data_IF_502722229942
#
_entry.id   IF_502722229942
#
_cell.length_a   1.000
_cell.length_b   1.000
_cell.length_c   1.000
_cell.angle_alpha   90.00
_cell.angle_beta   90.00
_cell.angle_gamma   90.00
#
_symmetry.space_group_name_H-M   'P 1'
#
loop_
_entity.id
_entity.type
_entity.pdbx_description
1 polymer ?
#
# COMPACT_ATOMS: atom_id res chain seq x y z
N UNK A 1 -43.71 15.17 54.05
CA UNK A 1 -43.09 14.27 52.97
C UNK A 1 -42.81 14.23 52.22
N UNK A 2 -43.78 15.07 51.22
CA UNK A 2 -43.62 15.36 49.52
C UNK A 2 -42.82 16.39 49.56
N UNK A 3 -42.14 17.52 49.63
CA UNK A 3 -41.50 18.28 49.25
C UNK A 3 -39.98 18.03 49.56
N UNK A 4 -39.30 17.08 50.43
CA UNK A 4 -38.39 17.00 50.21
C UNK A 4 -38.08 16.13 49.40
N UNK A 5 -38.72 14.76 48.94
CA UNK A 5 -38.63 14.02 47.87
C UNK A 5 -38.91 15.00 46.50
N UNK A 6 -39.71 16.09 46.62
CA UNK A 6 -39.52 16.39 45.17
C UNK A 6 -38.35 17.70 45.22
N UNK A 7 -37.44 18.18 46.22
CA UNK A 7 -36.27 18.69 45.84
C UNK A 7 -35.22 17.70 45.46
N UNK A 8 -35.20 16.49 46.07
CA UNK A 8 -34.41 15.64 45.46
C UNK A 8 -34.35 15.17 44.83
N UNK A 9 -35.61 15.02 44.00
CA UNK A 9 -35.98 14.22 42.13
C UNK A 9 -34.84 15.75 41.58
N UNK A 10 -35.85 17.38 41.81
CA UNK A 10 -35.07 18.11 41.13
C UNK A 10 -33.68 18.13 40.90
N UNK A 11 -32.55 17.67 42.16
CA UNK A 11 -31.21 17.72 42.26
C UNK A 11 -30.77 16.40 41.31
N UNK A 12 -31.26 15.20 40.93
CA UNK A 12 -30.98 14.42 40.27
C UNK A 12 -31.36 14.45 38.92
N UNK A 13 -32.65 15.28 38.65
CA UNK A 13 -32.43 15.52 37.23
C UNK A 13 -31.52 16.61 36.51
N UNK A 14 -31.30 17.71 37.40
CA UNK A 14 -30.36 18.39 36.97
C UNK A 14 -28.97 18.22 36.95
N UNK A 15 -28.52 17.24 38.03
CA UNK A 15 -26.98 16.33 38.02
C UNK A 15 -26.71 15.36 36.65
N UNK A 16 -27.90 14.72 36.32
CA UNK A 16 -28.00 13.65 34.78
C UNK A 16 -28.28 15.00 34.15
N UNK A 17 -28.61 15.93 33.80
CA UNK A 17 -28.48 16.67 32.57
C UNK A 17 -27.12 17.70 32.23
N UNK A 18 -26.40 17.88 33.75
CA UNK A 18 -24.97 18.25 33.70
C UNK A 18 -24.36 17.24 33.09
N UNK A 19 -24.29 15.57 33.26
CA UNK A 19 -23.87 14.63 33.21
C UNK A 19 -23.85 14.39 31.74
N UNK A 20 -25.15 14.58 31.19
CA UNK A 20 -25.12 14.44 29.66
C UNK A 20 -24.35 15.52 28.58
N UNK A 21 -24.85 16.88 29.07
CA UNK A 21 -24.14 17.74 28.37
C UNK A 21 -22.69 17.73 28.84
N UNK A 22 -21.86 17.33 29.44
CA UNK A 22 -20.21 16.65 29.56
C UNK A 22 -19.89 15.71 28.73
N UNK A 23 -21.12 14.54 28.96
CA UNK A 23 -20.65 13.34 27.47
C UNK A 23 -20.86 14.08 26.19
N UNK A 24 -21.98 15.08 26.24
CA UNK A 24 -22.02 15.62 24.74
C UNK A 24 -20.82 16.51 24.28
N UNK A 25 -20.44 17.08 24.58
CA UNK A 25 -18.84 17.91 24.93
C UNK A 25 -18.10 17.15 24.52
N UNK A 26 -17.64 15.45 25.15
CA UNK A 26 -16.83 14.60 24.71
C UNK A 26 -16.74 14.18 23.72
N UNK A 27 -18.02 13.83 23.41
CA UNK A 27 -18.42 13.21 22.22
C UNK A 27 -18.02 14.03 20.83
N UNK A 28 -18.26 15.37 21.02
CA UNK A 28 -17.99 16.24 20.38
C UNK A 28 -16.27 16.64 20.20
N UNK A 29 -15.42 16.71 21.08
CA UNK A 29 -14.02 16.94 20.55
C UNK A 29 -13.46 15.78 20.96
N UNK A 30 -13.93 14.39 20.28
CA UNK A 30 -13.25 13.34 19.64
C UNK A 30 -13.54 13.32 18.22
N UNK A 31 -13.61 14.74 17.31
CA UNK A 31 -13.08 14.61 16.26
C UNK A 31 -11.85 14.43 16.08
N UNK A 32 -10.97 12.87 15.96
CA UNK A 32 -10.09 12.81 15.30
C UNK A 32 -9.25 12.86 14.09
N UNK A 33 -8.13 13.73 13.86
CA UNK A 33 -7.77 13.39 12.53
C UNK A 33 -7.51 12.43 12.34
N UNK A 34 -8.50 11.74 11.67
CA UNK A 34 -8.39 10.89 10.58
C UNK A 34 -7.12 11.24 9.68
N UNK A 35 -6.20 10.40 10.29
CA UNK A 35 -5.05 9.99 9.05
C UNK A 35 -5.79 9.89 7.72
N UNK A 36 -5.95 11.02 6.94
CA UNK A 36 -6.16 10.91 5.71
C UNK A 36 -5.29 10.07 4.67
N UNK A 37 -5.53 8.82 4.84
CA UNK A 37 -4.94 8.01 3.63
C UNK A 37 -4.39 8.84 2.69
N UNK A 38 -2.47 9.59 3.04
CA UNK A 38 -2.22 10.04 1.51
C UNK A 38 -2.32 9.16 0.24
N UNK A 39 -3.12 9.63 -0.54
CA UNK A 39 -2.87 8.87 -1.76
C UNK A 39 -2.19 8.57 -2.54
N UNK A 40 -1.47 10.13 -2.75
CA UNK A 40 -0.20 10.04 -3.10
C UNK A 40 0.82 8.79 -2.61
N UNK A 41 1.29 9.16 -1.44
CA UNK A 41 1.91 7.93 -0.87
C UNK A 41 1.78 6.73 -1.41
N UNK A 42 0.28 6.55 -1.08
CA UNK A 42 -0.08 5.28 -1.92
C UNK A 42 0.78 4.91 -3.35
N UNK A 43 0.00 5.82 -3.84
CA UNK A 43 0.19 5.28 -5.53
C UNK A 43 1.57 5.65 -5.80
N UNK A 44 2.36 6.38 -4.74
CA UNK A 44 4.15 6.55 -4.99
C UNK A 44 4.93 4.92 -4.32
N UNK A 45 4.07 4.40 -3.61
CA UNK A 45 4.97 2.77 -3.08
C UNK A 45 4.39 1.83 -4.42
N UNK A 46 3.39 2.03 -4.54
CA UNK A 46 2.74 1.02 -5.73
C UNK A 46 3.78 1.34 -7.22
N UNK A 47 3.88 2.63 -7.80
CA UNK A 47 4.27 3.02 -8.90
C UNK A 47 6.02 2.35 -8.65
N UNK A 48 6.57 2.97 -7.39
CA UNK A 48 8.09 2.17 -6.70
C UNK A 48 8.08 0.68 -6.60
N UNK A 49 7.45 0.40 -6.56
CA UNK A 49 7.38 -1.49 -7.10
C UNK A 49 7.16 -1.65 -8.17
N UNK A 50 6.31 -1.28 -8.54
CA UNK A 50 6.15 -1.50 -10.59
C UNK A 50 7.17 -1.33 -11.32
N UNK A 51 8.36 -0.32 -11.07
CA UNK A 51 9.23 0.11 -11.67
C UNK A 51 10.09 -1.03 -11.05
N UNK A 52 10.14 -1.28 -9.88
CA UNK A 52 11.35 -2.06 -9.59
C UNK A 52 11.50 -3.25 -10.02
N UNK A 53 9.47 -4.08 -9.99
CA UNK A 53 9.58 -5.44 -11.17
C UNK A 53 9.92 -5.32 -12.55
N UNK A 54 9.87 -4.15 -12.81
CA UNK A 54 10.01 -3.29 -14.25
C UNK A 54 11.17 -3.77 -14.48
N UNK A 55 12.10 -3.21 -13.79
CA UNK A 55 13.54 -2.65 -14.00
C UNK A 55 14.25 -4.61 -14.07
N UNK A 56 13.66 -4.75 -12.78
CA UNK A 56 14.59 -6.27 -12.85
C UNK A 56 14.08 -7.26 -13.36
N UNK A 57 12.96 -7.32 -13.90
CA UNK A 57 12.49 -8.52 -15.34
C UNK A 57 13.35 -9.21 -16.03
N UNK A 58 14.25 -8.91 -16.59
CA UNK A 58 15.24 -9.57 -17.35
C UNK A 58 16.54 -10.58 -16.45
N UNK A 59 16.25 -9.93 -14.55
CA UNK A 59 17.23 -10.78 -14.15
C UNK A 59 16.61 -12.39 -13.65
N UNK A 60 15.27 -12.30 -13.66
CA UNK A 60 14.29 -13.36 -13.77
C UNK A 60 14.28 -13.95 -14.77
N UNK A 61 14.03 -13.59 -15.78
CA UNK A 61 14.42 -14.25 -17.50
C UNK A 61 15.33 -14.78 -17.19
N UNK A 62 16.78 -14.65 -16.80
CA UNK A 62 17.67 -15.48 -17.09
C UNK A 62 17.88 -16.45 -16.27
N UNK A 63 17.38 -16.13 -14.32
CA UNK A 63 16.86 -16.79 -13.62
C UNK A 63 16.66 -18.31 -14.06
N UNK A 64 15.50 -18.36 -14.92
CA UNK A 64 14.47 -19.51 -15.10
C UNK A 64 15.48 -20.14 -16.52
N UNK A 65 16.24 -19.31 -17.15
CA UNK A 65 16.88 -19.62 -18.39
C UNK A 65 15.87 -19.43 -19.49
N UNK A 66 15.06 -18.84 -19.62
CA UNK A 66 14.96 -18.26 -21.18
C UNK A 66 15.63 -17.32 -21.84
N UNK A 67 16.62 -16.47 -21.16
CA UNK A 67 17.34 -15.57 -21.30
C UNK A 67 18.93 -15.96 -21.35
N UNK A 68 20.06 -16.10 -22.06
CA UNK A 68 21.17 -16.32 -21.86
C UNK A 68 22.16 -15.25 -20.54
N UNK A 69 22.16 -16.10 -19.59
CA UNK A 69 23.45 -14.99 -18.58
C UNK A 69 23.66 -16.36 -17.11
N UNK A 70 24.35 -15.58 -16.30
CA UNK A 70 24.76 -16.11 -15.20
C UNK A 70 23.47 -15.93 -14.17
N UNK A 71 22.78 -17.14 -14.15
CA UNK A 71 21.61 -17.24 -13.11
C UNK A 71 21.84 -17.18 -11.65
N UNK A 72 23.24 -17.14 -11.14
CA UNK A 72 23.45 -17.40 -9.89
C UNK A 72 23.76 -16.11 -9.82
N UNK A 73 24.60 -15.36 -10.89
CA UNK A 73 24.98 -13.55 -10.60
C UNK A 73 23.38 -13.05 -10.46
N UNK A 74 22.44 -13.28 -11.70
CA UNK A 74 21.04 -12.81 -11.94
C UNK A 74 20.36 -12.99 -10.25
N UNK A 75 20.43 -13.63 -9.72
CA UNK A 75 19.49 -13.93 -8.57
C UNK A 75 20.40 -13.05 -7.38
N UNK A 76 21.39 -13.01 -7.63
CA UNK A 76 22.31 -12.14 -6.37
C UNK A 76 22.24 -10.65 -6.47
N UNK A 77 22.18 -10.30 -8.07
CA UNK A 77 21.69 -9.28 -8.27
C UNK A 77 20.24 -8.61 -7.80
N UNK A 78 19.56 -9.31 -8.25
CA UNK A 78 18.10 -9.25 -7.86
C UNK A 78 18.06 -9.46 -6.73
N UNK A 79 18.29 -10.32 -5.75
CA UNK A 79 17.72 -10.32 -4.27
C UNK A 79 18.85 -9.09 -3.75
N UNK A 80 20.02 -8.80 -4.15
CA UNK A 80 20.72 -7.36 -3.10
C UNK A 80 20.30 -6.20 -3.43
N UNK A 81 19.27 -6.20 -4.41
CA UNK A 81 18.27 -5.07 -4.87
C UNK A 81 17.72 -4.85 -4.26
N UNK A 82 16.45 -6.37 -4.22
CA UNK A 82 15.08 -6.91 -3.38
C UNK A 82 15.07 -6.01 -1.64
N UNK A 83 16.43 -7.18 -1.31
CA UNK A 83 16.64 -6.49 0.22
C UNK A 83 16.99 -5.02 0.68
N UNK A 84 17.52 -4.12 -0.07
CA UNK A 84 17.54 -3.00 -0.40
C UNK A 84 16.46 -1.91 -0.05
N UNK A 85 15.75 -1.79 -0.69
CA UNK A 85 14.59 -1.37 -1.12
C UNK A 85 13.41 -1.23 0.49
N UNK A 86 12.59 -0.36 0.81
CA UNK A 86 12.08 -0.50 1.62
C UNK A 86 10.14 -0.49 1.42
N UNK A 87 10.40 -0.67 -0.06
CA UNK A 87 8.85 -0.22 -0.44
C UNK A 87 8.30 -1.84 0.14
N UNK A 88 6.56 -1.43 0.86
CA UNK A 88 6.56 -2.55 1.18
C UNK A 88 5.27 -3.72 0.24
N UNK A 89 4.92 -2.64 -1.00
CA UNK A 89 4.52 -3.48 -1.24
C UNK A 89 5.00 -4.36 -1.91
N UNK A 90 6.56 -4.97 -2.06
CA UNK A 90 7.61 -5.86 -2.34
C UNK A 90 7.95 -6.69 -1.91
N UNK A 91 6.82 -6.91 -0.14
CA UNK A 91 7.20 -7.96 0.77
C UNK A 91 6.63 -9.07 0.23
N UNK A 92 5.57 -9.57 -0.34
CA UNK A 92 5.04 -11.24 -1.25
C UNK A 92 6.26 -11.59 -1.79
N UNK A 93 7.24 -10.57 -2.86
CA UNK A 93 8.35 -10.61 -3.81
C UNK A 93 9.34 -11.11 -2.98
N UNK A 94 9.81 -10.46 -1.74
CA UNK A 94 11.36 -10.50 -0.90
C UNK A 94 10.72 -11.94 -0.20
N UNK A 95 9.34 -12.56 0.49
CA UNK A 95 9.38 -13.72 1.02
C UNK A 95 9.49 -14.68 -0.47
N UNK A 96 9.02 -14.52 -1.32
CA UNK A 96 8.82 -15.43 -2.40
C UNK A 96 10.52 -15.60 -2.47
N UNK A 97 11.72 -14.64 -2.69
CA UNK A 97 12.99 -14.77 -3.10
C UNK A 97 13.80 -15.83 -2.19
N UNK A 98 13.36 -15.06 -1.11
CA UNK A 98 14.12 -15.72 0.12
C UNK A 98 13.33 -17.33 0.73
N UNK A 99 12.56 -18.16 0.33
CA UNK A 99 12.15 -18.99 -0.06
C UNK A 99 13.09 -20.28 -0.91
N UNK A 100 13.37 -19.14 -2.28
CA UNK A 100 14.69 -20.05 -2.97
C UNK A 100 16.04 -20.59 -1.91
N UNK A 101 16.37 -19.66 -1.73
CA UNK A 101 18.06 -19.56 -0.59
C UNK A 101 18.94 -19.31 -1.68
N UNK A 102 19.79 -20.72 -1.26
CA UNK A 102 20.78 -20.50 -2.13
C UNK A 102 20.14 -20.78 -4.06
N UNK A 103 20.40 -19.83 -4.47
CA UNK A 103 20.19 -20.14 -6.23
C UNK A 103 21.75 -21.16 -6.79
N UNK A 104 21.45 -22.35 -7.34
CA UNK A 104 22.06 -23.65 -8.01
C UNK A 104 22.07 -23.58 -9.33
N UNK A 105 20.44 -23.87 -9.52
CA UNK A 105 19.83 -24.18 -10.96
C UNK A 105 18.62 -23.61 -10.61
N UNK A 106 18.00 -23.79 -12.26
CA UNK A 106 16.61 -23.52 -12.81
C UNK A 106 16.22 -24.34 -12.00
N UNK A 107 14.63 -24.20 -11.18
CA UNK A 107 13.97 -24.64 -10.02
C UNK A 107 12.42 -24.58 -10.17
N UNK A 108 11.50 -25.05 -9.49
CA UNK A 108 10.31 -24.79 -9.22
C UNK A 108 10.00 -23.73 -8.36
N UNK A 109 10.75 -23.58 -7.52
CA UNK A 109 10.47 -22.56 -6.52
C UNK A 109 11.30 -21.07 -7.71
N UNK A 110 12.68 -20.86 -8.48
CA UNK A 110 12.61 -19.79 -9.15
C UNK A 110 11.75 -19.43 -9.85
N UNK A 111 10.79 -20.53 -10.89
CA UNK A 111 9.43 -20.51 -11.88
C UNK A 111 8.41 -19.73 -10.89
N UNK A 112 8.18 -20.31 -9.49
CA UNK A 112 7.30 -19.48 -9.07
C UNK A 112 7.32 -18.10 -8.56
N UNK A 113 8.67 -17.87 -8.49
CA UNK A 113 9.03 -15.92 -7.92
C UNK A 113 8.75 -15.23 -9.54
N UNK A 114 9.27 -16.06 -10.67
CA UNK A 114 8.64 -15.54 -11.62
C UNK A 114 7.32 -15.05 -12.46
N UNK A 115 6.45 -16.27 -11.76
CA UNK A 115 5.21 -16.60 -11.80
C UNK A 115 4.43 -15.09 -11.08
N UNK A 116 4.99 -15.10 -9.48
CA UNK A 116 4.52 -14.50 -8.64
C UNK A 116 4.80 -12.57 -9.12
N UNK A 117 6.21 -12.30 -9.67
CA UNK A 117 6.11 -10.93 -10.45
C UNK A 117 5.50 -10.38 -11.51
N UNK A 118 5.27 -11.88 -12.70
CA UNK A 118 4.38 -11.35 -13.59
C UNK A 118 2.79 -10.88 -13.19
N UNK A 119 2.09 -11.86 -11.97
CA UNK A 119 0.87 -11.22 -12.07
C UNK A 119 1.26 -9.99 -11.04
N UNK A 120 2.14 -10.12 -9.83
CA UNK A 120 2.43 -8.74 -9.26
C UNK A 120 2.28 -7.74 -9.87
N UNK A 121 3.23 -7.42 -10.92
CA UNK A 121 3.50 -6.17 -12.12
C UNK A 121 1.92 -6.37 -12.28
N UNK A 122 1.03 -7.16 -13.22
CA UNK A 122 -0.10 -6.71 -13.34
C UNK A 122 -0.66 -6.16 -12.60
N UNK A 123 -1.06 -6.92 -11.63
CA UNK A 123 -1.83 -6.14 -10.73
C UNK A 123 -1.55 -4.78 -10.12
N UNK A 124 -0.44 -4.50 -10.12
CA UNK A 124 0.06 -3.10 -9.62
C UNK A 124 -0.53 -2.08 -10.53
N UNK A 125 -0.23 -2.38 -12.09
CA UNK A 125 -0.31 -1.52 -12.81
C UNK A 125 -1.96 -1.43 -13.33
N UNK A 126 -2.42 -1.91 -12.74
CA UNK A 126 -4.40 -2.64 -13.06
C UNK A 126 -4.97 -1.44 -11.75
N UNK A 127 -4.38 -1.63 -10.20
CA UNK A 127 -4.29 -0.39 -9.07
C UNK A 127 -3.96 0.93 -9.46
N UNK A 128 -2.68 1.08 -10.28
CA UNK A 128 -2.79 2.45 -10.55
C UNK A 128 -3.42 2.93 -11.61
N UNK A 129 -3.81 2.18 -12.72
CA UNK A 129 -4.41 2.77 -13.88
C UNK A 129 -5.90 3.34 -13.19
N UNK A 130 -6.56 1.71 -12.63
CA UNK A 130 -7.68 2.55 -11.40
C UNK A 130 -7.92 3.43 -10.85
N UNK A 131 -6.82 4.41 -10.63
CA UNK A 131 -6.74 5.37 -9.44
C UNK A 131 -6.81 6.02 -10.70
N UNK A 132 -6.13 6.19 -11.53
CA UNK A 132 -5.73 7.50 -12.87
C UNK A 132 -7.05 7.76 -13.40
N UNK A 133 -7.90 6.39 -13.54
CA UNK A 133 -9.59 6.57 -14.13
C UNK A 133 -10.65 7.12 -13.38
N UNK A 134 -10.05 6.83 -12.21
CA UNK A 134 -11.44 7.68 -11.15
C UNK A 134 -11.17 9.11 -11.30
N UNK A 135 -9.95 9.51 -11.45
CA UNK A 135 -9.53 10.76 -11.82
C UNK A 135 -10.01 11.72 -13.13
N UNK A 136 -10.52 10.42 -13.67
CA UNK A 136 -10.82 10.68 -15.19
C UNK A 136 -10.15 10.98 -16.50
N UNK A 137 -8.27 10.37 -15.69
CA UNK A 137 -7.80 10.19 -16.90
C UNK A 137 -7.99 8.89 -17.79
N UNK A 138 -7.73 8.77 -18.96
CA UNK A 138 -7.84 7.98 -19.96
C UNK A 138 -7.06 6.94 -21.00
N UNK A 139 -6.22 7.78 -20.48
CA UNK A 139 -5.16 7.79 -21.64
C UNK A 139 -4.13 6.60 -21.42
N UNK A 140 -3.00 6.27 -21.69
CA UNK A 140 -2.21 5.28 -20.85
C UNK A 140 -0.60 6.35 -20.64
N UNK A 141 -0.16 5.57 -19.67
CA UNK A 141 1.04 5.89 -19.29
C UNK A 141 2.03 4.81 -18.77
N UNK A 142 3.15 6.14 -18.62
CA UNK A 142 4.81 5.65 -18.38
C UNK A 142 4.98 5.36 -16.78
N UNK A 143 5.25 4.38 -16.67
CA UNK A 143 5.54 4.65 -15.23
C UNK A 143 6.57 5.25 -14.92
N UNK A 144 7.65 5.86 -15.82
CA UNK A 144 8.57 7.00 -15.33
C UNK A 144 8.14 8.13 -14.88
N UNK A 145 6.44 9.05 -15.92
CA UNK A 145 6.58 9.52 -15.30
C UNK A 145 4.92 9.81 -14.43
N UNK A 146 4.33 8.72 -13.90
CA UNK A 146 3.53 8.38 -13.16
C UNK A 146 3.50 9.45 -11.96
N UNK A 147 3.88 9.24 -10.87
CA UNK A 147 3.93 10.56 -10.20
C UNK A 147 3.58 12.34 -10.62
N UNK A 148 4.40 12.36 -11.39
CA UNK A 148 3.89 13.93 -11.73
C UNK A 148 3.06 13.89 -12.81
N UNK A 149 2.47 13.15 -13.68
CA UNK A 149 1.61 12.69 -13.99
C UNK A 149 0.01 13.28 -12.81
N UNK A 150 0.40 12.03 -11.93
CA UNK A 150 -0.79 11.99 -10.62
C UNK A 150 -1.01 13.48 -10.29
N UNK A 151 0.37 14.01 -9.54
CA UNK A 151 0.60 15.52 -9.35
C UNK A 151 -0.40 16.65 -10.13
N UNK A 152 -0.24 16.47 -11.72
CA UNK A 152 -0.59 16.98 -12.31
C UNK A 152 -2.46 17.35 -12.20
N UNK A 153 -2.78 15.84 -12.72
CA UNK A 153 -4.13 15.62 -12.15
C UNK A 153 -4.67 16.46 -11.50
N UNK A 154 -4.00 16.22 -10.31
CA UNK A 154 -4.79 16.89 -8.81
C UNK A 154 -4.73 17.79 -8.69
N UNK A 155 -3.97 18.45 -9.29
CA UNK A 155 -3.93 19.90 -9.25
C UNK A 155 -5.10 20.37 -10.22
N UNK A 156 -5.60 19.96 -11.11
CA UNK A 156 -6.42 20.46 -11.84
C UNK A 156 -7.90 20.17 -11.34
N UNK A 157 -8.15 19.70 -10.52
CA UNK A 157 -9.39 19.35 -9.43
C UNK A 157 -9.79 20.94 -8.74
#
# INVERSE_FOLDING_TARGET
MNYLNHKILKGIVMYIKELIIVCLVFILSSCMKTNQFDERSLIQNKVNAFQFLSDYHHQLHIMIGEEEGDGKGAYKEFLDALMSTDNYELIPIKNAALRIGNYNTVSESVKRLDYLVDYYQSGLSMEIEGILRGYGYMKNFSPDSLIELYDTIIAEE
#
